data_IF_006849528194
#
_entry.id   IF_006849528194
#
_cell.length_a   1.000
_cell.length_b   1.000
_cell.length_c   1.000
_cell.angle_alpha   90.00
_cell.angle_beta   90.00
_cell.angle_gamma   90.00
#
_symmetry.space_group_name_H-M   'P 1'
#
loop_
_entity.id
_entity.type
_entity.pdbx_description
1 polymer ?
#
# COMPACT_ATOMS: atom_id res chain seq x y z
N UNK A 1 16.21 18.92 -18.13
CA UNK A 1 16.43 17.23 -17.83
C UNK A 1 17.23 17.14 -16.73
N UNK A 2 17.02 17.46 -15.34
CA UNK A 2 17.80 16.58 -14.13
C UNK A 2 17.16 14.99 -14.40
N UNK A 3 18.27 14.43 -14.00
CA UNK A 3 18.81 12.94 -14.21
C UNK A 3 18.42 12.55 -12.64
N UNK A 4 17.19 12.58 -11.89
CA UNK A 4 16.91 12.07 -10.80
C UNK A 4 17.09 10.77 -11.22
N UNK A 5 18.10 10.19 -11.18
CA UNK A 5 19.19 8.71 -10.71
C UNK A 5 18.43 8.65 -9.53
N UNK A 6 17.29 7.57 -9.10
CA UNK A 6 16.84 7.30 -7.76
C UNK A 6 18.32 6.50 -7.10
N UNK A 7 18.26 6.51 -6.44
CA UNK A 7 19.25 5.47 -5.39
C UNK A 7 19.11 4.15 -5.52
N UNK A 8 19.67 3.13 -5.89
CA UNK A 8 19.60 1.74 -5.95
C UNK A 8 18.24 1.50 -3.98
N UNK A 9 18.15 2.27 -3.23
CA UNK A 9 18.23 1.87 -2.22
C UNK A 9 16.13 2.08 -2.30
N UNK A 10 16.13 3.61 -2.72
CA UNK A 10 15.22 4.04 -3.69
C UNK A 10 13.70 3.31 -4.74
N UNK A 11 14.72 2.74 -5.33
CA UNK A 11 14.36 2.09 -6.37
C UNK A 11 13.70 0.17 -5.67
N UNK A 12 14.52 0.18 -5.14
CA UNK A 12 14.14 -1.43 -4.15
C UNK A 12 13.34 -1.24 -3.31
N UNK A 13 13.62 -0.47 -2.29
CA UNK A 13 12.42 -0.30 -1.63
C UNK A 13 10.89 0.12 -1.82
N UNK A 14 10.88 1.11 -3.15
CA UNK A 14 9.53 0.93 -3.69
C UNK A 14 9.03 -0.03 -4.42
N UNK A 15 10.10 -1.08 -4.67
CA UNK A 15 9.99 -2.17 -5.68
C UNK A 15 9.21 -3.10 -3.92
N UNK A 16 9.72 -3.08 -3.48
CA UNK A 16 9.22 -4.11 -2.41
C UNK A 16 7.96 -3.67 -1.64
N UNK A 17 7.81 -2.32 -1.58
CA UNK A 17 6.76 -1.54 -0.64
C UNK A 17 5.52 -2.01 -2.07
N UNK A 18 5.56 -2.10 -3.39
CA UNK A 18 4.68 -1.79 -4.05
C UNK A 18 4.31 -3.30 -4.52
N UNK A 19 5.30 -4.70 -4.73
CA UNK A 19 4.25 -5.78 -4.91
C UNK A 19 3.95 -6.07 -3.56
N UNK A 20 4.29 -5.87 -2.12
CA UNK A 20 3.75 -6.63 -1.27
C UNK A 20 2.41 -5.87 -0.64
N UNK A 21 2.26 -4.86 -1.35
CA UNK A 21 1.01 -4.03 -1.08
C UNK A 21 -0.19 -4.71 -2.17
N UNK A 22 0.44 -4.39 -3.41
CA UNK A 22 -0.92 -4.66 -5.39
C UNK A 22 -1.14 -6.01 -4.78
N UNK A 23 -0.07 -7.04 -4.31
CA UNK A 23 -0.68 -8.45 -4.34
C UNK A 23 -1.70 -8.69 -3.76
N UNK A 24 -1.31 -8.78 -2.02
CA UNK A 24 -2.48 -8.66 -0.83
C UNK A 24 -3.82 -8.25 -1.22
N UNK A 25 -3.94 -6.54 -1.89
CA UNK A 25 -5.07 -5.82 -2.17
C UNK A 25 -5.63 -6.75 -3.27
N UNK A 26 -4.98 -7.59 -4.34
CA UNK A 26 -5.57 -7.93 -5.56
C UNK A 26 -6.32 -9.27 -4.85
N UNK A 27 -5.58 -10.64 -4.23
CA UNK A 27 -5.71 -11.58 -3.55
C UNK A 27 -7.28 -11.15 -2.75
N UNK A 28 -7.29 -10.38 -1.79
CA UNK A 28 -8.08 -10.38 -1.11
C UNK A 28 -9.46 -8.93 -1.70
N UNK A 29 -9.43 -8.84 -2.42
CA UNK A 29 -10.05 -8.51 -3.17
C UNK A 29 -10.76 -8.88 -4.17
N UNK A 30 -10.44 -10.63 -4.21
CA UNK A 30 -11.21 -11.66 -5.07
C UNK A 30 -11.21 -11.21 -6.53
N UNK A 31 -9.91 -10.23 -7.12
CA UNK A 31 -9.14 -10.82 -8.73
C UNK A 31 -8.11 -11.48 -8.94
N UNK A 32 -7.77 -12.39 -7.58
CA UNK A 32 -7.02 -13.63 -7.64
C UNK A 32 -7.58 -14.64 -6.56
N UNK A 33 -8.65 -15.00 -6.89
CA UNK A 33 -9.38 -15.81 -5.87
C UNK A 33 -8.85 -17.08 -5.53
N UNK A 34 -8.24 -17.67 -6.58
CA UNK A 34 -7.69 -18.98 -6.98
C UNK A 34 -6.28 -18.58 -5.99
N UNK A 35 -5.36 -17.58 -5.63
CA UNK A 35 -4.43 -17.39 -5.08
C UNK A 35 -4.65 -17.34 -3.56
N UNK A 36 -5.93 -17.32 -3.01
CA UNK A 36 -6.45 -16.56 -1.56
C UNK A 36 -6.66 -17.98 -1.11
N UNK A 37 -4.81 -18.63 -0.56
CA UNK A 37 -4.64 -19.62 0.89
C UNK A 37 -5.03 -19.05 1.96
N UNK A 38 -4.94 -17.80 2.66
CA UNK A 38 -4.59 -17.16 3.87
C UNK A 38 -5.28 -16.51 4.11
N UNK A 39 -5.75 -16.48 5.32
CA UNK A 39 -6.87 -15.70 6.24
C UNK A 39 -6.61 -13.59 5.98
N UNK A 40 -7.88 -13.53 6.01
CA UNK A 40 -7.74 -11.96 5.69
C UNK A 40 -6.10 -10.89 6.17
N UNK A 41 -6.86 -11.43 7.82
CA UNK A 41 -5.71 -10.97 8.54
C UNK A 41 -4.02 -11.20 8.17
N UNK A 42 -3.90 -11.96 7.78
CA UNK A 42 -2.29 -12.53 7.08
C UNK A 42 -1.95 -11.84 5.91
N UNK A 43 -2.95 -11.39 5.05
CA UNK A 43 -2.83 -10.71 3.73
C UNK A 43 -2.47 -9.39 4.40
N UNK A 44 -2.83 -8.66 5.00
CA UNK A 44 -2.67 -7.09 5.76
C UNK A 44 -1.63 -7.57 6.40
N UNK A 45 -1.23 -8.40 7.42
CA UNK A 45 0.26 -8.14 8.38
C UNK A 45 1.55 -8.62 6.54
N UNK A 46 1.36 -9.32 6.32
CA UNK A 46 2.07 -9.21 5.15
C UNK A 46 2.60 -8.02 4.29
N UNK A 47 1.17 -7.06 3.59
CA UNK A 47 1.04 -6.22 3.08
C UNK A 47 2.17 -4.82 4.30
N UNK A 48 1.51 -5.00 5.45
CA UNK A 48 2.08 -3.94 6.38
C UNK A 48 3.80 -4.18 6.70
N UNK A 49 3.73 -5.05 7.01
CA UNK A 49 5.11 -5.93 7.12
C UNK A 49 6.10 -5.44 5.70
N UNK A 50 5.49 -5.65 4.14
CA UNK A 50 6.70 -5.25 2.55
C UNK A 50 6.22 -4.02 3.04
N UNK A 51 5.15 -3.23 3.31
CA UNK A 51 4.98 -2.05 3.38
C UNK A 51 6.25 -0.92 4.20
N UNK A 52 6.10 -1.78 5.59
CA UNK A 52 7.11 -1.50 6.73
C UNK A 52 8.89 -1.32 5.81
N UNK A 53 9.49 -2.58 5.64
CA UNK A 53 9.98 -3.07 4.82
C UNK A 53 10.90 -1.91 3.72
N UNK A 54 9.69 -1.92 2.73
CA UNK A 54 9.91 -0.72 1.60
C UNK A 54 10.34 0.30 1.44
N UNK A 55 9.75 1.00 3.03
CA UNK A 55 9.54 2.06 3.15
C UNK A 55 10.63 2.96 4.05
N UNK A 56 11.61 1.86 4.91
CA UNK A 56 12.24 1.64 5.91
C UNK A 56 13.51 2.12 4.94
N UNK A 57 13.43 1.19 4.07
CA UNK A 57 14.55 1.11 2.56
C UNK A 57 14.71 2.18 1.64
N UNK A 58 13.39 2.89 1.58
CA UNK A 58 13.03 4.22 0.79
C UNK A 58 13.60 5.20 1.29
N UNK A 59 13.45 5.34 2.26
CA UNK A 59 13.46 7.14 3.63
C UNK A 59 14.44 6.77 4.34
N UNK A 60 15.08 6.17 4.54
CA UNK A 60 16.31 5.81 5.18
C UNK A 60 15.85 5.76 6.75
N UNK A 61 15.12 6.75 7.38
CA UNK A 61 14.53 6.71 7.97
C UNK A 61 13.61 5.87 8.99
N UNK A 62 14.65 4.08 9.25
CA UNK A 62 13.86 3.32 9.82
C UNK A 62 12.83 2.66 10.59
N UNK A 63 13.10 3.86 11.49
CA UNK A 63 11.73 3.70 12.63
C UNK A 63 10.05 4.23 11.87
N UNK A 64 10.22 5.40 11.09
CA UNK A 64 9.05 6.48 10.86
C UNK A 64 8.80 5.81 9.15
N UNK A 65 10.11 5.35 8.39
CA UNK A 65 9.57 4.82 6.97
C UNK A 65 8.94 3.52 7.51
N UNK A 66 9.06 2.78 8.33
CA UNK A 66 8.73 1.37 9.10
C UNK A 66 7.24 1.62 9.24
N UNK A 67 6.93 2.72 10.16
CA UNK A 67 5.65 3.28 10.90
C UNK A 67 4.44 3.36 9.78
N UNK A 68 5.10 4.69 8.82
CA UNK A 68 4.51 5.22 7.87
C UNK A 68 4.04 3.95 6.77
N UNK A 69 5.11 3.16 6.43
CA UNK A 69 4.70 2.09 5.32
C UNK A 69 3.93 1.14 5.83
N UNK A 70 4.34 0.48 7.17
CA UNK A 70 2.29 -0.40 7.82
C UNK A 70 1.93 0.09 7.67
N UNK A 71 1.34 1.66 7.80
CA UNK A 71 0.05 2.17 8.22
C UNK A 71 -0.21 2.23 6.16
N UNK A 72 0.55 2.48 5.46
CA UNK A 72 0.30 2.69 3.74
C UNK A 72 0.07 1.16 3.45
N UNK A 73 0.70 0.00 3.82
CA UNK A 73 0.38 -1.21 3.41
C UNK A 73 -0.83 -1.21 3.89
N UNK A 74 -1.28 -1.64 5.14
CA UNK A 74 -2.04 -2.09 5.72
C UNK A 74 -3.33 -1.00 5.68
N UNK A 75 -3.27 -0.05 5.14
CA UNK A 75 -4.25 0.97 4.38
C UNK A 75 -5.01 1.03 3.16
N UNK A 76 -3.78 0.50 2.68
CA UNK A 76 -4.29 0.71 0.58
C UNK A 76 -5.23 -0.77 0.97
N UNK A 77 -4.55 -2.07 1.51
CA UNK A 77 -5.38 -3.24 1.19
C UNK A 77 -6.50 -3.01 2.02
N UNK A 78 -7.20 -2.72 3.36
CA UNK A 78 -8.20 -2.02 3.84
C UNK A 78 -9.28 -1.40 2.72
N UNK A 79 -7.96 -0.14 2.07
CA UNK A 79 -9.38 0.93 0.75
C UNK A 79 -9.85 0.04 -0.33
N UNK A 80 -8.73 -1.15 -1.07
CA UNK A 80 -9.17 -1.58 -1.34
C UNK A 80 -10.36 -2.51 -1.41
N UNK A 81 -10.29 -3.01 -0.51
CA UNK A 81 -11.49 -4.05 0.41
C UNK A 81 -12.45 -3.31 0.55
N UNK A 82 -12.66 -2.41 1.28
CA UNK A 82 -13.69 -1.35 1.13
C UNK A 82 -14.60 -0.54 0.26
N UNK A 83 -13.53 -0.50 -1.01
CA UNK A 83 -14.00 0.12 -2.07
C UNK A 83 -14.99 -1.25 -3.15
N UNK A 84 -14.37 -2.66 -2.97
CA UNK A 84 -14.83 -3.38 -3.01
C UNK A 84 -16.46 -3.88 -3.10
N UNK A 85 -16.39 -3.86 -1.45
CA UNK A 85 -17.74 -4.02 -0.78
C UNK A 85 -18.84 -2.89 -0.85
N UNK A 86 -18.28 -1.84 -1.31
CA UNK A 86 -19.05 -0.34 -1.23
C UNK A 86 -19.47 -0.75 -2.81
N UNK A 87 -18.80 -0.94 -3.87
CA UNK A 87 -19.37 -0.98 -5.20
C UNK A 87 -20.11 -2.22 -5.33
N UNK A 88 -20.12 -3.45 -4.48
CA UNK A 88 -20.59 -4.53 -5.13
C UNK A 88 -22.46 -3.82 -4.23
N UNK A 89 -22.28 -2.91 -2.92
CA UNK A 89 -23.80 -2.36 -2.78
C UNK A 89 -24.41 -1.77 -3.62
N UNK A 90 -23.58 -0.68 -4.35
CA UNK A 90 -23.81 0.81 -5.55
C UNK A 90 -24.45 -0.11 -6.77
N UNK A 91 -23.55 -0.97 -7.57
CA UNK A 91 -23.47 -1.19 -8.86
C UNK A 91 -23.37 -2.79 -9.14
N UNK A 92 -24.44 -3.32 -9.46
CA UNK A 92 -24.63 -4.37 -9.75
C UNK A 92 -23.86 -5.32 -11.12
N UNK A 93 -22.95 -4.72 -11.40
CA UNK A 93 -22.17 -4.64 -12.48
C UNK A 93 -20.73 -5.72 -12.14
N UNK A 94 -20.20 -6.87 -12.68
CA UNK A 94 -19.08 -7.81 -12.45
C UNK A 94 -18.20 -6.90 -13.34
N UNK A 95 -17.96 -5.97 -14.01
CA UNK A 95 -16.69 -5.52 -14.65
C UNK A 95 -16.10 -4.30 -13.63
N UNK A 96 -15.32 -5.16 -13.36
CA UNK A 96 -14.27 -4.11 -12.23
C UNK A 96 -12.97 -3.00 -13.56
N UNK A 97 -12.86 -2.14 -12.87
CA UNK A 97 -11.38 -1.21 -13.62
C UNK A 97 -10.57 -1.41 -12.67
N UNK A 98 -9.48 -1.03 -13.33
CA UNK A 98 -7.83 -1.65 -12.53
C UNK A 98 -7.90 -0.53 -12.10
N UNK A 99 -8.24 1.07 -12.32
CA UNK A 99 -7.84 2.21 -12.34
C UNK A 99 -8.94 2.38 -10.49
N UNK A 100 -10.17 1.65 -10.46
CA UNK A 100 -10.63 2.46 -9.43
C UNK A 100 -10.13 2.05 -8.24
N UNK A 101 -9.59 0.50 -8.49
CA UNK A 101 -8.59 -0.42 -6.87
C UNK A 101 -7.52 0.69 -6.63
N UNK A 102 -6.88 1.40 -7.15
CA UNK A 102 -6.09 2.20 -7.76
C UNK A 102 -6.30 3.54 -6.78
N UNK A 103 -7.45 3.76 -6.59
CA UNK A 103 -8.26 4.71 -5.70
C UNK A 103 -8.30 4.22 -4.06
N UNK A 104 -8.83 2.53 -4.16
CA UNK A 104 -9.43 2.58 -3.16
C UNK A 104 -7.43 2.12 -2.51
N UNK A 105 -6.84 1.76 -3.09
CA UNK A 105 -5.68 1.50 -2.42
C UNK A 105 -5.31 2.86 -2.00
N UNK A 106 -5.09 3.92 -2.62
CA UNK A 106 -4.54 5.15 -2.75
C UNK A 106 -4.96 6.02 -1.36
N UNK A 107 -6.21 6.19 -1.60
CA UNK A 107 -7.33 6.40 -0.24
C UNK A 107 -6.75 5.64 1.27
N UNK A 108 -6.91 4.65 0.63
CA UNK A 108 -6.18 3.56 2.04
C UNK A 108 -4.85 4.08 2.73
N UNK A 109 -4.30 4.53 1.77
CA UNK A 109 -2.42 4.64 2.62
C UNK A 109 -2.51 6.15 2.62
N UNK A 110 -3.66 6.78 2.24
CA UNK A 110 -3.37 8.27 3.37
C UNK A 110 -2.74 8.50 4.21
N UNK A 111 -3.52 7.82 5.23
CA UNK A 111 -2.77 8.27 7.08
C UNK A 111 -1.32 7.48 7.05
N UNK A 112 -0.76 6.75 6.04
CA UNK A 112 0.49 6.52 6.13
C UNK A 112 1.56 7.57 5.48
N UNK A 113 0.97 7.86 4.24
CA UNK A 113 1.25 9.42 3.71
C UNK A 113 1.29 10.43 4.62
N UNK A 114 0.57 10.92 5.17
CA UNK A 114 0.19 11.75 5.84
C UNK A 114 1.10 11.82 7.26
N UNK A 115 1.10 10.63 7.79
CA UNK A 115 2.30 10.40 8.69
C UNK A 115 3.71 10.87 8.95
N UNK A 116 4.39 10.49 7.26
CA UNK A 116 5.58 10.79 6.55
C UNK A 116 5.34 12.14 6.67
N UNK A 117 4.51 12.50 5.63
CA UNK A 117 4.87 13.64 5.76
C UNK A 117 5.04 15.04 6.99
N UNK A 118 4.06 14.89 8.03
CA UNK A 118 4.34 15.41 9.57
C UNK A 118 5.71 14.93 9.89
N UNK A 119 6.30 13.57 10.15
CA UNK A 119 7.78 13.75 10.40
C UNK A 119 8.82 13.90 9.35
N UNK A 120 8.79 14.38 8.09
CA UNK A 120 9.76 15.06 7.47
C UNK A 120 9.51 16.44 7.97
N UNK A 121 8.23 17.25 8.10
CA UNK A 121 8.67 18.38 8.45
C UNK A 121 9.19 18.72 9.86
N UNK A 122 8.41 17.85 10.91
CA UNK A 122 9.63 18.09 12.13
C UNK A 122 10.92 17.84 12.22
N UNK A 123 11.54 17.53 11.15
CA UNK A 123 13.16 17.39 11.08
C UNK A 123 13.85 18.27 10.39
N UNK A 124 13.25 19.18 10.15
CA UNK A 124 13.68 20.77 9.07
C UNK A 124 13.48 21.71 10.53
N UNK A 125 13.48 21.37 11.11
CA UNK A 125 13.32 22.28 12.41
C UNK A 125 14.20 22.25 13.33
#
# INVERSE_FOLDING_TARGET
>A
MSGDNETPNEMIGGWIAAITIILPSMIVSGFMPEWNALPYFVWLAIAGAGGAVGAAIYTLRWIHGGIGGAVMGVGAVVGVHAYVILRSMLIDSGNFFSLELLIGAGLGALPGLVYLSFVASASDD
#
